data_IF_104483641241
#
_entry.id   IF_104483641241
#
_cell.length_a   1.000
_cell.length_b   1.000
_cell.length_c   1.000
_cell.angle_alpha   90.00
_cell.angle_beta   90.00
_cell.angle_gamma   90.00
#
_symmetry.space_group_name_H-M   'P 1'
#
loop_
_entity.id
_entity.type
_entity.pdbx_description
1 polymer ?
#
# COMPACT_ATOMS: atom_id res chain seq x y z
N UNK A 1 5.02 14.07 13.41
CA UNK A 1 5.80 13.10 14.10
C UNK A 1 5.14 11.39 14.46
N UNK A 2 3.41 11.33 14.10
CA UNK A 2 2.94 10.33 13.83
C UNK A 2 3.41 8.79 13.02
N UNK A 3 3.35 9.93 12.01
CA UNK A 3 3.91 9.29 10.44
C UNK A 3 5.40 8.71 10.71
N UNK A 4 6.24 9.70 11.22
CA UNK A 4 8.09 9.65 11.64
C UNK A 4 7.79 7.69 12.51
N UNK A 5 7.42 7.84 13.49
CA UNK A 5 6.90 6.82 14.39
C UNK A 5 6.06 5.77 13.76
N UNK A 6 5.09 5.68 12.75
CA UNK A 6 4.59 4.25 12.05
C UNK A 6 5.46 3.64 11.23
N UNK A 7 6.43 4.49 10.60
CA UNK A 7 7.59 4.10 9.28
C UNK A 7 8.37 3.60 9.89
N UNK A 8 8.60 3.50 11.02
CA UNK A 8 9.67 2.65 12.36
C UNK A 8 9.21 1.49 13.04
N UNK A 9 8.05 2.05 13.45
CA UNK A 9 7.47 0.89 14.36
C UNK A 9 6.79 -0.20 13.56
N UNK A 10 5.50 0.19 13.10
CA UNK A 10 5.17 -0.49 12.12
C UNK A 10 4.96 -1.86 11.22
N UNK A 11 6.56 -1.39 11.09
CA UNK A 11 7.24 -2.08 9.86
C UNK A 11 8.80 -2.97 10.90
N UNK A 12 8.99 -2.79 11.64
CA UNK A 12 10.28 -2.86 12.37
C UNK A 12 11.70 -2.79 11.89
N UNK A 13 11.74 -1.38 11.04
CA UNK A 13 12.46 -1.06 10.78
C UNK A 13 13.57 -0.95 11.27
N UNK A 14 13.83 -0.66 12.97
CA UNK A 14 14.97 0.27 13.69
C UNK A 14 15.56 -1.15 13.51
N UNK A 15 14.97 -2.44 13.20
CA UNK A 15 15.97 -4.02 13.61
C UNK A 15 16.40 -4.42 12.56
N UNK A 16 16.05 -3.76 10.90
CA UNK A 16 16.20 -4.46 9.90
C UNK A 16 17.90 -4.75 9.81
N UNK A 17 18.19 -5.76 9.34
CA UNK A 17 19.49 -6.40 8.90
C UNK A 17 19.47 -6.52 7.46
N UNK A 18 20.60 -5.34 6.83
CA UNK A 18 21.06 -5.38 5.45
C UNK A 18 22.63 -5.31 4.78
N UNK A 19 23.06 -5.89 3.98
CA UNK A 19 24.50 -5.99 3.86
C UNK A 19 24.74 -5.05 3.21
N UNK A 20 24.37 -3.79 3.01
CA UNK A 20 24.55 -2.51 2.03
C UNK A 20 23.61 -1.48 2.16
N UNK A 21 24.73 -0.09 2.19
CA UNK A 21 23.62 0.88 2.01
C UNK A 21 22.16 1.31 0.67
N UNK A 22 23.01 0.70 -0.41
CA UNK A 22 21.82 0.75 -1.46
C UNK A 22 20.60 -0.21 -0.91
N UNK A 23 20.71 -1.15 -0.49
CA UNK A 23 19.24 -2.31 0.19
C UNK A 23 18.95 -1.09 1.26
N UNK A 24 19.66 -0.58 2.14
CA UNK A 24 18.79 0.33 2.63
C UNK A 24 17.89 1.33 2.04
N UNK A 25 18.58 1.70 0.86
CA UNK A 25 17.80 3.25 0.33
C UNK A 25 16.71 2.36 -0.42
N UNK A 26 17.11 1.21 -0.80
CA UNK A 26 16.20 0.33 -1.69
C UNK A 26 14.91 0.24 -1.05
N UNK A 27 15.17 -0.72 0.06
CA UNK A 27 13.81 -0.63 1.45
C UNK A 27 13.23 0.39 1.74
N UNK A 28 14.08 1.43 2.11
CA UNK A 28 13.18 3.03 2.60
C UNK A 28 12.48 3.34 1.29
N UNK A 29 13.13 3.49 0.37
CA UNK A 29 12.28 3.83 -1.06
C UNK A 29 10.52 2.72 -1.27
N UNK A 30 10.73 1.19 -1.07
CA UNK A 30 9.53 0.89 -1.08
C UNK A 30 8.56 1.01 -0.13
N UNK A 31 9.09 1.11 0.87
CA UNK A 31 8.26 1.43 2.08
C UNK A 31 7.62 2.74 2.41
N UNK A 32 8.24 4.03 1.50
CA UNK A 32 7.95 5.04 1.34
C UNK A 32 6.65 5.15 0.04
N UNK A 33 6.62 4.12 -0.72
CA UNK A 33 5.84 4.17 -1.63
C UNK A 33 4.56 3.35 -1.12
N UNK A 34 4.61 2.29 -0.23
CA UNK A 34 3.89 1.43 0.23
C UNK A 34 2.79 2.69 1.53
N UNK A 35 3.64 3.28 2.21
CA UNK A 35 2.71 4.44 3.20
C UNK A 35 1.93 5.55 2.50
N UNK A 36 2.52 5.77 1.18
CA UNK A 36 2.03 6.66 -0.05
C UNK A 36 0.48 6.04 -0.33
N UNK A 37 0.63 4.79 -0.53
CA UNK A 37 -0.57 3.87 -0.89
C UNK A 37 -1.65 3.71 0.65
N UNK A 38 -1.29 3.19 1.50
CA UNK A 38 -1.59 3.83 2.75
C UNK A 38 -2.46 5.00 2.86
N UNK A 39 -1.69 5.82 2.74
CA UNK A 39 -2.71 7.14 2.75
C UNK A 39 -3.54 7.24 1.52
N UNK A 40 -3.26 7.26 1.03
CA UNK A 40 -4.46 7.48 -0.12
C UNK A 40 -5.40 6.10 0.07
N UNK A 41 -5.67 5.24 1.03
CA UNK A 41 -6.72 4.61 1.45
C UNK A 41 -7.28 5.35 2.86
N UNK A 42 -6.26 6.04 3.22
CA UNK A 42 -6.50 6.53 4.97
C UNK A 42 -8.04 7.86 4.37
N UNK A 43 -7.55 8.79 3.24
CA UNK A 43 -8.07 9.65 2.75
C UNK A 43 -9.60 9.44 2.16
N UNK A 44 -9.54 7.84 1.51
CA UNK A 44 -10.82 7.33 0.56
C UNK A 44 -11.15 6.57 1.80
N UNK A 45 -11.02 6.27 3.34
CA UNK A 45 -11.58 5.51 4.23
C UNK A 45 -13.53 4.92 3.90
N UNK A 46 -14.08 5.86 3.84
CA UNK A 46 -15.58 5.66 3.66
C UNK A 46 -16.10 5.67 2.21
N UNK A 47 -15.51 5.90 1.72
CA UNK A 47 -15.71 6.33 -0.10
C UNK A 47 -16.24 4.76 -0.82
N UNK A 48 -15.62 4.06 -0.37
CA UNK A 48 -15.55 2.65 -0.89
C UNK A 48 -15.84 1.58 -0.35
N UNK A 49 -15.97 0.28 -1.04
CA UNK A 49 -16.50 -0.93 0.08
C UNK A 49 -14.81 -1.59 -0.02
N UNK A 50 -14.21 -1.36 0.02
CA UNK A 50 -13.15 -2.47 0.11
C UNK A 50 -11.75 -1.26 1.73
N UNK A 51 -12.36 0.23 1.12
CA UNK A 51 -12.45 1.00 2.75
C UNK A 51 -12.78 0.65 4.15
N UNK A 52 -14.05 0.46 3.70
CA UNK A 52 -14.77 -0.05 4.81
C UNK A 52 -14.57 -1.65 5.04
N UNK A 53 -14.49 -2.29 4.22
CA UNK A 53 -13.72 -3.66 5.16
C UNK A 53 -12.24 -3.65 5.54
N UNK A 54 -11.65 -3.07 4.95
CA UNK A 54 -10.01 -2.59 5.74
C UNK A 54 -10.37 -2.15 7.22
N UNK A 55 -11.07 -1.07 7.34
CA UNK A 55 -11.44 -0.66 8.71
C UNK A 55 -12.09 -1.43 9.52
N UNK A 56 -13.21 -2.70 8.98
CA UNK A 56 -14.07 -3.10 9.75
C UNK A 56 -12.43 -4.72 10.15
N UNK A 57 -12.12 -5.03 9.47
CA UNK A 57 -10.84 -6.00 9.46
C UNK A 57 -9.89 -5.75 10.92
N UNK A 58 -8.82 -4.51 10.54
CA UNK A 58 -7.91 -3.65 11.42
C UNK A 58 -8.49 -4.32 12.93
N UNK A 59 -9.20 -4.78 13.70
CA UNK A 59 -9.60 -5.57 14.83
C UNK A 59 -9.21 -4.66 15.82
N UNK A 60 -9.12 -3.06 15.88
CA UNK A 60 -8.72 -2.15 17.04
C UNK A 60 -10.02 -2.88 18.43
N UNK A 61 -9.52 -2.83 19.18
CA UNK A 61 -9.73 -2.64 20.82
C UNK A 61 -10.68 -1.23 21.47
N UNK A 62 -9.92 -0.37 20.85
CA UNK A 62 -10.12 1.02 20.90
C UNK A 62 -10.48 1.64 19.01
N UNK A 63 -11.09 2.88 19.58
CA UNK A 63 -12.06 3.63 18.53
C UNK A 63 -10.54 4.31 17.70
N UNK A 64 -10.23 3.93 16.03
CA UNK A 64 -9.30 4.41 15.41
C UNK A 64 -9.09 5.74 15.33
N UNK A 65 -7.84 6.00 15.88
CA UNK A 65 -7.38 7.45 15.86
C UNK A 65 -7.36 8.31 14.49
N UNK A 66 -7.67 9.56 15.20
CA UNK A 66 -7.59 10.51 13.52
C UNK A 66 -6.09 9.95 12.94
N UNK A 67 -4.74 9.40 13.07
CA UNK A 67 -3.68 8.64 12.21
C UNK A 67 -4.28 7.57 12.04
N UNK A 68 -4.87 6.95 11.09
CA UNK A 68 -5.52 5.81 10.98
C UNK A 68 -4.51 4.57 10.08
N UNK A 69 -3.36 5.26 9.86
CA UNK A 69 -2.43 4.47 8.63
C UNK A 69 -2.29 2.96 9.71
N UNK A 70 -2.53 3.03 10.57
CA UNK A 70 -1.99 1.39 11.50
C UNK A 70 -3.20 0.76 11.46
N UNK A 71 -4.36 1.71 11.27
CA UNK A 71 -5.31 0.85 11.27
C UNK A 71 -5.68 -0.21 9.77
N UNK A 72 -5.44 0.88 9.02
CA UNK A 72 -5.46 0.13 7.86
C UNK A 72 -4.65 -0.52 6.91
N UNK A 73 -3.29 -0.62 7.61
CA UNK A 73 -1.65 -1.79 7.72
C UNK A 73 -2.24 -2.78 8.35
N UNK A 74 -2.97 -3.28 9.21
CA UNK A 74 -3.41 -4.33 10.15
C UNK A 74 -4.21 -4.90 8.78
N UNK A 75 -5.75 -4.01 8.40
CA UNK A 75 -6.92 -4.59 7.90
C UNK A 75 -6.34 -5.19 6.83
N UNK A 76 -5.53 -4.93 6.01
CA UNK A 76 -4.83 -5.17 4.90
C UNK A 76 -3.89 -6.21 4.93
N UNK A 77 -3.22 -6.58 6.19
CA UNK A 77 -2.45 -7.45 7.02
C UNK A 77 -3.45 -8.74 6.80
N UNK A 78 -4.44 -8.57 7.80
CA UNK A 78 -5.48 -9.37 7.85
C UNK A 78 -6.35 -10.03 6.36
N UNK A 79 -6.59 -9.27 5.63
CA UNK A 79 -7.14 -9.78 4.76
C UNK A 79 -5.82 -10.69 3.76
N UNK A 80 -4.67 -10.26 3.84
CA UNK A 80 -3.30 -10.65 2.81
C UNK A 80 -3.46 -12.36 3.78
N UNK A 81 -3.29 -12.14 4.71
CA UNK A 81 -2.91 -13.13 5.36
C UNK A 81 -3.87 -14.41 5.56
N UNK A 82 -4.73 -14.45 5.03
CA UNK A 82 -6.06 -15.51 4.43
C UNK A 82 -5.74 -15.75 3.33
N UNK A 83 -4.84 -15.44 2.68
CA UNK A 83 -4.51 -15.90 0.95
C UNK A 83 -3.73 -17.39 1.26
N UNK A 84 -4.36 -18.15 0.66
CA UNK A 84 -3.05 -19.00 0.23
C UNK A 84 -2.55 -19.29 -0.78
N UNK A 85 -2.49 -18.27 -1.54
CA UNK A 85 -1.83 -18.07 -3.57
C UNK A 85 -0.86 -17.34 -3.07
N UNK A 86 0.22 -17.30 -4.12
CA UNK A 86 0.75 -16.13 -4.27
C UNK A 86 0.80 -15.17 -4.98
N UNK A 87 1.13 -13.79 -5.39
CA UNK A 87 0.48 -12.46 -5.73
C UNK A 87 0.05 -12.93 -7.36
N UNK A 88 0.73 -13.42 -7.99
CA UNK A 88 0.72 -14.56 -9.27
C UNK A 88 -0.90 -15.17 -9.50
N UNK A 89 -1.23 -15.56 -8.62
CA UNK A 89 -2.59 -16.00 -8.65
C UNK A 89 -4.11 -15.02 -8.36
N UNK A 90 -3.63 -13.61 -8.06
CA UNK A 90 -4.04 -12.39 -8.18
C UNK A 90 -4.47 -11.92 -9.38
N UNK A 91 -2.99 -11.56 -9.99
CA UNK A 91 -2.62 -11.22 -11.20
C UNK A 91 -3.71 -11.62 -12.24
N UNK A 92 -4.79 -12.22 -12.27
CA UNK A 92 -5.22 -12.94 -12.84
C UNK A 92 -5.31 -12.59 -14.75
N UNK A 93 -4.82 -13.38 -15.27
CA UNK A 93 -4.42 -13.60 -17.03
C UNK A 93 -5.60 -12.78 -17.75
N UNK A 94 -6.88 -12.52 -17.50
CA UNK A 94 -7.78 -12.09 -17.47
C UNK A 94 -7.78 -10.25 -16.99
N UNK A 95 -6.90 -10.03 -16.91
CA UNK A 95 -6.60 -8.46 -17.19
C UNK A 95 -6.14 -8.11 -18.56
N UNK A 96 -7.47 -8.01 -19.27
CA UNK A 96 -7.38 -7.23 -20.40
C UNK A 96 -6.50 -5.25 -20.04
N UNK A 97 -5.51 -5.66 -20.54
CA UNK A 97 -4.84 -4.23 -19.94
C UNK A 97 -5.20 -3.35 -21.25
N UNK A 98 -6.61 -2.79 -20.80
CA UNK A 98 -6.77 -1.71 -22.18
C UNK A 98 -5.51 -0.83 -22.27
N UNK A 99 -5.11 -0.92 -23.44
CA UNK A 99 -3.67 -0.58 -23.99
C UNK A 99 -4.29 1.09 -23.77
N UNK A 100 -3.11 1.24 -22.66
CA UNK A 100 -3.51 2.82 -23.00
C UNK A 100 -3.83 3.73 -23.80
N UNK A 101 -5.07 5.00 -23.90
CA UNK A 101 -4.94 5.56 -25.16
C UNK A 101 -4.05 6.86 -24.97
N UNK A 102 -2.74 6.33 -24.73
CA UNK A 102 -1.52 7.40 -24.41
C UNK A 102 -1.51 7.73 -25.90
N UNK A 103 -1.92 8.31 -26.96
CA UNK A 103 -1.62 9.47 -27.61
C UNK A 103 0.15 8.69 -28.24
N UNK A 104 0.46 8.39 -28.89
CA UNK A 104 2.33 8.04 -29.60
C UNK A 104 2.61 9.45 -29.20
N UNK A 105 3.59 10.08 -28.78
CA UNK A 105 4.35 11.32 -29.14
C UNK A 105 4.56 11.48 -30.36
N UNK A 106 4.82 10.77 -31.26
CA UNK A 106 4.91 10.60 -33.02
C UNK A 106 3.07 11.77 -33.67
N UNK A 107 2.17 11.14 -32.97
CA UNK A 107 1.03 11.74 -33.07
C UNK A 107 0.31 13.37 -32.73
N UNK A 108 1.19 13.65 -32.23
CA UNK A 108 1.37 15.61 -31.84
C UNK A 108 2.29 15.81 -32.46
N UNK A 109 3.15 15.54 -33.27
CA UNK A 109 3.74 16.10 -34.33
C UNK A 109 3.21 16.79 -35.76
N UNK A 110 1.93 16.55 -35.66
CA UNK A 110 1.50 17.11 -37.29
C UNK A 110 0.34 17.65 -36.84
N UNK A 111 0.52 18.26 -35.98
CA UNK A 111 -0.43 19.60 -35.62
C UNK A 111 0.45 20.32 -35.80
#
# INVERSE_FOLDING_TARGET
EEYFRFKKQQFDLENIRVRSLNSIRTMDLILTNLIGFIAMLSEKRNTTKLSLWISKLAKRIYDIPNFDYYAIADGIFEILKKSRTGIKSFLNSNIKFKRSQQPNLFSLQLC
#
